data_IF_160212283927
#
_entry.id   IF_160212283927
#
_cell.length_a   1.000
_cell.length_b   1.000
_cell.length_c   1.000
_cell.angle_alpha   90.00
_cell.angle_beta   90.00
_cell.angle_gamma   90.00
#
_symmetry.space_group_name_H-M   'P 1'
#
loop_
_entity.id
_entity.type
_entity.pdbx_description
1 polymer ?
#
# COMPACT_ATOMS: atom_id res chain seq x y z
N UNK A 1 33.68 2.12 10.63
CA UNK A 1 33.00 0.45 11.03
C UNK A 1 31.51 1.07 11.09
N UNK A 2 30.97 0.73 10.30
CA UNK A 2 29.41 1.08 9.53
C UNK A 2 28.66 -0.34 10.03
N UNK A 3 28.21 -0.03 11.60
CA UNK A 3 26.85 -0.75 12.15
C UNK A 3 25.87 -0.71 11.58
N UNK A 4 25.59 -2.20 10.29
CA UNK A 4 24.15 -1.93 9.78
C UNK A 4 23.39 -2.69 10.11
N UNK A 5 22.39 -2.44 10.51
CA UNK A 5 21.57 -2.60 11.55
C UNK A 5 20.67 -4.09 11.04
N UNK A 6 20.70 -5.15 11.26
CA UNK A 6 19.80 -6.50 10.92
C UNK A 6 18.74 -6.19 10.74
N UNK A 7 17.71 -6.59 9.54
CA UNK A 7 16.72 -6.24 9.15
C UNK A 7 15.65 -6.77 10.15
N UNK A 8 14.92 -6.42 10.71
CA UNK A 8 13.81 -6.82 12.07
C UNK A 8 12.59 -7.48 10.97
N UNK A 9 12.91 -9.25 11.17
CA UNK A 9 11.98 -10.21 10.81
C UNK A 9 10.38 -9.49 11.02
N UNK A 10 9.85 -9.08 10.40
CA UNK A 10 8.11 -8.94 10.43
C UNK A 10 7.49 -10.62 10.21
N UNK A 11 6.72 -10.46 11.26
CA UNK A 11 6.13 -11.92 11.57
C UNK A 11 5.44 -12.81 10.70
N UNK A 12 5.64 -12.59 9.29
CA UNK A 12 5.32 -13.00 7.85
C UNK A 12 6.85 -13.36 6.95
N UNK A 13 8.00 -13.33 7.26
CA UNK A 13 9.07 -13.03 6.19
C UNK A 13 9.59 -14.27 6.17
N UNK A 14 9.40 -15.17 6.96
CA UNK A 14 10.26 -17.15 7.33
C UNK A 14 9.51 -17.96 6.05
N UNK A 15 8.02 -17.85 5.90
CA UNK A 15 7.06 -18.73 4.81
C UNK A 15 7.31 -18.31 3.59
N UNK A 16 7.42 -16.75 3.11
CA UNK A 16 7.36 -16.30 1.86
C UNK A 16 8.53 -16.84 1.32
N UNK A 17 9.56 -16.52 1.88
CA UNK A 17 11.08 -17.20 1.57
C UNK A 17 11.25 -18.45 1.28
N UNK A 18 10.34 -19.40 2.10
CA UNK A 18 10.83 -20.76 1.77
C UNK A 18 10.11 -21.08 0.49
N UNK A 19 8.48 -20.44 0.38
CA UNK A 19 8.13 -20.99 -0.94
C UNK A 19 8.89 -20.26 -2.13
N UNK A 20 9.56 -19.05 -1.94
CA UNK A 20 10.49 -18.34 -3.29
C UNK A 20 11.31 -19.34 -3.31
N UNK A 21 12.02 -19.76 -2.44
CA UNK A 21 13.32 -20.67 -2.60
C UNK A 21 12.77 -22.29 -2.93
N UNK A 22 11.81 -22.72 -2.90
CA UNK A 22 11.30 -24.02 -3.41
C UNK A 22 11.03 -23.51 -4.83
N UNK A 23 10.74 -22.60 -5.25
CA UNK A 23 9.87 -22.15 -6.91
C UNK A 23 10.95 -21.69 -7.83
N UNK A 24 12.38 -21.87 -7.51
CA UNK A 24 13.66 -21.22 -7.81
C UNK A 24 13.65 -19.77 -7.91
N UNK A 25 12.84 -19.47 -7.83
CA UNK A 25 12.65 -17.55 -7.82
C UNK A 25 13.61 -17.24 -7.04
N UNK A 26 14.30 -15.86 -7.36
CA UNK A 26 15.10 -15.17 -7.11
C UNK A 26 14.38 -14.74 -5.89
N UNK A 27 15.00 -13.90 -4.97
CA UNK A 27 14.58 -13.26 -3.62
C UNK A 27 13.96 -11.45 -4.89
N UNK A 28 12.84 -11.22 -4.47
CA UNK A 28 12.20 -10.12 -5.15
C UNK A 28 13.17 -8.87 -4.44
N UNK A 29 14.18 -8.16 -4.40
CA UNK A 29 14.51 -6.73 -3.83
C UNK A 29 13.54 -5.31 -3.85
N UNK A 30 12.74 -5.02 -2.87
CA UNK A 30 11.74 -4.16 -2.71
C UNK A 30 12.49 -3.17 -1.86
N UNK A 31 12.16 -1.70 -2.52
CA UNK A 31 13.01 -0.82 -2.34
C UNK A 31 11.53 0.34 -1.80
N UNK A 32 11.43 1.13 -0.78
CA UNK A 32 10.70 2.14 -0.88
C UNK A 32 11.33 2.89 -1.52
N UNK A 33 10.65 3.56 -2.64
CA UNK A 33 10.92 5.19 -3.47
C UNK A 33 10.40 6.36 -2.56
N UNK A 34 9.58 7.28 -3.11
CA UNK A 34 8.82 8.31 -2.64
C UNK A 34 7.24 7.88 -1.83
N UNK A 35 7.82 8.13 -0.53
CA UNK A 35 6.24 8.44 0.63
C UNK A 35 6.04 10.07 0.35
N UNK A 36 4.43 10.09 0.23
CA UNK A 36 4.00 11.12 0.68
C UNK A 36 2.71 11.08 1.81
N UNK A 37 2.50 11.79 2.92
CA UNK A 37 1.84 11.72 4.33
C UNK A 37 1.08 13.23 3.46
N UNK A 38 -0.89 12.93 3.27
CA UNK A 38 -1.47 14.53 3.46
C UNK A 38 -2.12 13.96 4.76
N UNK A 39 -1.45 14.86 5.73
CA UNK A 39 -1.93 15.24 6.99
C UNK A 39 -3.02 16.05 7.17
N UNK A 40 -2.97 16.79 6.09
CA UNK A 40 -4.93 17.86 5.99
C UNK A 40 -5.75 17.49 5.11
N UNK A 41 -5.62 16.07 4.79
CA UNK A 41 -6.85 15.57 3.84
C UNK A 41 -7.48 16.34 2.62
N UNK A 42 -6.43 16.64 2.27
CA UNK A 42 -6.47 17.42 1.23
C UNK A 42 -7.57 17.56 0.06
N UNK A 43 -8.19 16.25 0.24
CA UNK A 43 -9.75 16.40 -1.16
C UNK A 43 -10.54 15.63 0.17
N UNK A 44 -10.98 15.45 1.65
CA UNK A 44 -11.83 15.35 2.77
C UNK A 44 -11.19 13.97 3.05
N UNK A 45 -12.19 14.01 3.63
CA UNK A 45 -12.15 12.57 4.60
C UNK A 45 -13.13 11.52 4.08
N UNK A 46 -14.35 11.93 3.05
CA UNK A 46 -14.90 11.06 2.73
C UNK A 46 -14.54 10.80 0.82
N UNK A 47 -13.77 9.47 0.71
CA UNK A 47 -13.46 9.18 -0.59
C UNK A 47 -14.16 8.35 -1.26
N UNK A 48 -14.20 8.86 -2.57
CA UNK A 48 -14.69 8.03 -3.82
C UNK A 48 -13.63 7.06 -4.00
N UNK A 49 -13.92 5.46 -4.88
CA UNK A 49 -12.71 5.32 -5.63
C UNK A 49 -11.76 5.94 -6.64
N UNK A 50 -12.39 7.01 -7.64
CA UNK A 50 -11.66 8.04 -8.47
C UNK A 50 -10.67 9.07 -7.57
N UNK A 51 -11.09 9.37 -6.07
CA UNK A 51 -10.17 10.25 -5.11
C UNK A 51 -8.90 8.99 -5.14
N UNK A 52 -9.23 8.05 -4.49
CA UNK A 52 -8.46 7.38 -4.24
C UNK A 52 -7.28 6.43 -5.53
N UNK A 53 -7.70 6.77 -6.86
CA UNK A 53 -6.90 6.72 -7.85
C UNK A 53 -5.93 8.34 -8.30
N UNK A 54 -6.78 8.99 -8.10
CA UNK A 54 -6.55 10.27 -7.39
C UNK A 54 -5.08 10.62 -6.80
N UNK A 55 -5.13 10.55 -5.19
CA UNK A 55 -3.94 10.24 -4.73
C UNK A 55 -3.19 9.26 -5.09
N UNK A 56 -3.51 8.28 -5.76
CA UNK A 56 -2.26 7.38 -6.16
C UNK A 56 -1.35 7.61 -7.50
N UNK A 57 -1.99 8.78 -8.23
CA UNK A 57 -1.61 9.66 -9.15
C UNK A 57 -0.27 10.53 -8.82
N UNK A 58 -0.46 10.92 -7.72
CA UNK A 58 0.51 12.52 -6.81
C UNK A 58 1.99 11.86 -6.46
N UNK A 59 1.56 10.33 -6.51
CA UNK A 59 3.14 9.63 -6.63
C UNK A 59 3.50 9.58 -8.02
N UNK A 60 4.79 9.80 -8.55
CA UNK A 60 5.01 9.64 -9.80
C UNK A 60 6.21 8.77 -9.62
N UNK A 61 5.37 7.80 -9.28
CA UNK A 61 6.27 5.95 -9.65
C UNK A 61 6.79 5.81 -10.36
N UNK A 62 7.93 5.67 -10.89
CA UNK A 62 9.17 5.34 -11.73
C UNK A 62 8.02 3.91 -12.31
N UNK A 63 8.59 3.83 -13.72
CA UNK A 63 8.05 2.35 -14.43
C UNK A 63 8.40 0.92 -13.84
N UNK A 64 7.58 0.44 -13.46
CA UNK A 64 7.62 -0.96 -13.09
C UNK A 64 7.56 -0.68 -11.16
N UNK A 65 7.23 0.63 -10.59
CA UNK A 65 6.85 1.30 -9.72
C UNK A 65 5.39 0.60 -9.12
N UNK A 66 5.45 -0.23 -7.90
CA UNK A 66 3.47 0.21 -7.31
C UNK A 66 3.54 1.28 -6.11
N UNK A 67 2.69 2.26 -6.52
CA UNK A 67 1.90 3.09 -5.66
C UNK A 67 0.99 2.20 -4.41
N UNK A 68 1.12 2.44 -3.23
CA UNK A 68 0.56 2.29 -1.81
C UNK A 68 -0.22 3.58 -1.36
N UNK A 69 -1.68 3.29 -1.67
CA UNK A 69 -2.39 4.54 -0.71
C UNK A 69 -2.90 3.59 0.37
N UNK A 70 -2.55 4.52 1.98
CA UNK A 70 -2.91 4.08 3.11
C UNK A 70 -3.86 4.95 3.94
N UNK A 71 -4.96 4.76 3.73
CA UNK A 71 -5.71 5.77 4.60
C UNK A 71 -6.12 5.65 5.89
N UNK A 72 -6.26 6.63 6.63
CA UNK A 72 -6.10 6.89 7.96
C UNK A 72 -7.20 6.11 8.98
N UNK A 73 -7.43 5.94 9.83
CA UNK A 73 -8.84 5.64 10.90
C UNK A 73 -10.22 6.42 10.55
N UNK A 74 -10.08 7.54 10.17
CA UNK A 74 -10.78 8.55 10.37
C UNK A 74 -11.15 9.32 8.72
N UNK A 75 -10.46 8.24 7.78
CA UNK A 75 -11.27 8.28 6.24
C UNK A 75 -12.09 7.16 5.81
N UNK A 76 -13.28 7.62 5.86
CA UNK A 76 -13.77 7.08 4.86
C UNK A 76 -13.63 7.02 3.42
N UNK A 77 -13.77 5.70 2.98
CA UNK A 77 -14.00 5.12 0.95
C UNK A 77 -15.09 4.81 1.13
N UNK A 78 -15.14 4.89 -0.30
CA UNK A 78 -16.63 4.04 -0.40
C UNK A 78 -16.69 2.94 -0.71
N UNK A 79 -17.48 2.06 -0.12
CA UNK A 79 -17.48 0.51 -0.26
C UNK A 79 -16.77 -0.10 1.09
N UNK A 80 -16.17 0.97 1.99
CA UNK A 80 -14.99 0.35 2.75
C UNK A 80 -15.92 -0.37 3.76
N UNK A 81 -15.05 -1.97 3.68
CA UNK A 81 -16.04 -2.66 4.81
C UNK A 81 -17.46 -3.51 4.75
N UNK A 82 -17.67 -2.83 3.49
CA UNK A 82 -19.53 -3.59 3.11
C UNK A 82 -19.01 -4.50 1.84
N UNK A 83 -17.87 -4.70 1.09
CA UNK A 83 -17.79 -5.27 0.29
C UNK A 83 -16.22 -5.76 0.24
N UNK A 84 -15.40 -4.70 0.18
CA UNK A 84 -14.11 -4.66 0.05
C UNK A 84 -12.91 -4.09 1.65
N UNK A 85 -12.23 -4.08 1.72
CA UNK A 85 -11.12 -3.97 2.63
C UNK A 85 -9.85 -2.69 1.86
N UNK A 86 -9.81 -2.90 0.39
CA UNK A 86 -9.00 -2.26 -0.24
C UNK A 86 -9.29 -2.62 -1.71
N UNK A 87 -8.40 -2.21 -2.69
CA UNK A 87 -8.87 -2.21 -4.01
C UNK A 87 -7.36 -2.49 -4.52
N UNK A 88 -7.17 -2.63 -5.75
CA UNK A 88 -6.02 -2.87 -7.02
C UNK A 88 -6.73 -1.85 -8.18
N UNK A 89 -5.89 -0.70 -8.63
CA UNK A 89 -6.03 -0.36 -10.12
C UNK A 89 -4.89 0.00 -10.89
N UNK A 90 -5.28 0.44 -11.95
CA UNK A 90 -4.11 1.17 -12.63
C UNK A 90 -4.63 2.82 -13.77
N UNK A 91 -3.65 3.42 -13.87
CA UNK A 91 -3.89 4.37 -14.64
C UNK A 91 -2.70 4.96 -15.67
N UNK A 92 -2.89 5.03 -17.04
CA UNK A 92 -1.60 5.22 -17.84
C UNK A 92 -0.55 3.69 -17.52
N UNK A 93 0.70 3.93 -17.40
CA UNK A 93 1.60 3.01 -17.22
C UNK A 93 1.91 2.74 -15.82
N UNK A 94 0.94 2.96 -14.71
CA UNK A 94 1.28 2.85 -12.80
C UNK A 94 0.15 2.05 -12.16
N UNK A 95 0.60 0.86 -11.87
CA UNK A 95 -0.16 0.56 -11.30
C UNK A 95 -0.43 0.95 -9.44
N UNK A 96 -1.67 0.90 -8.83
CA UNK A 96 -1.73 1.39 -7.06
C UNK A 96 -2.20 -0.15 -6.55
N UNK A 97 -1.93 0.43 -5.17
CA UNK A 97 -3.29 -0.71 -4.26
C UNK A 97 -3.42 0.44 -3.38
N UNK A 98 -5.21 0.13 -3.20
CA UNK A 98 -5.15 0.75 -1.48
C UNK A 98 -6.04 0.10 -0.81
N UNK A 99 -5.53 0.27 0.44
CA UNK A 99 -6.03 -0.64 1.82
C UNK A 99 -6.57 0.54 2.59
N UNK A 100 -7.74 0.53 2.64
CA UNK A 100 -8.32 1.19 4.24
C UNK A 100 -8.10 1.07 5.44
N UNK A 101 -8.17 1.79 6.86
CA UNK A 101 -7.96 1.34 7.70
C UNK A 101 -9.02 0.85 8.73
N UNK A 102 -9.19 -0.75 9.14
CA UNK A 102 -10.40 -1.20 9.46
C UNK A 102 -10.30 -1.11 11.33
N UNK A 103 -9.89 0.02 11.86
CA UNK A 103 -10.15 -0.31 13.14
C UNK A 103 -11.09 0.46 13.76
N UNK A 104 -11.91 1.16 13.12
CA UNK A 104 -12.85 2.25 13.38
C UNK A 104 -14.26 1.89 12.31
N UNK A 105 -13.65 0.87 11.01
CA UNK A 105 -15.34 1.03 10.47
C UNK A 105 -15.19 -0.30 9.71
N UNK A 106 -14.54 -1.28 10.58
CA UNK A 106 -14.97 -2.85 10.84
C UNK A 106 -15.15 -3.30 11.46
N UNK A 107 -16.55 -4.25 11.86
CA UNK A 107 -17.58 -4.43 13.10
C UNK A 107 -16.63 -6.02 13.62
N UNK A 108 -15.61 -6.45 12.63
CA UNK A 108 -15.32 -7.78 13.03
C UNK A 108 -15.93 -8.93 12.71
#
# INVERSE_FOLDING_TARGET
>A
MTNNPSPQSLCGGAQSKTYMKKAGKRPTRISLSTQLSDKNYSIGKNLKKSHVSELAHRVNSSPGGLTLVLTSHDVAVEDFCMSNCGSHGHKANSVFIWVGNSVTQCPG
#
